data_IF_409180678839
#
_entry.id   IF_409180678839
#
_cell.length_a   1.000
_cell.length_b   1.000
_cell.length_c   1.000
_cell.angle_alpha   90.00
_cell.angle_beta   90.00
_cell.angle_gamma   90.00
#
_symmetry.space_group_name_H-M   'P 1'
#
loop_
_entity.id
_entity.type
_entity.pdbx_description
1 polymer ?
#
# COMPACT_ATOMS: atom_id res chain seq x y z
N UNK A 1 -12.99 -3.74 -16.46
CA UNK A 1 -12.35 -3.66 -15.19
C UNK A 1 -11.89 -2.71 -15.56
N UNK A 2 -11.75 -1.60 -14.48
CA UNK A 2 -11.08 -0.79 -14.60
C UNK A 2 -8.80 -1.57 -14.87
N UNK A 3 -8.47 -0.43 -15.25
CA UNK A 3 -6.83 -1.10 -15.99
C UNK A 3 -6.81 -1.49 -14.37
N UNK A 4 -5.48 -2.43 -14.16
CA UNK A 4 -4.74 -2.82 -12.71
C UNK A 4 -3.50 -1.25 -13.09
N UNK A 5 -3.63 -0.85 -11.96
CA UNK A 5 -2.47 -0.19 -11.70
C UNK A 5 -0.94 -0.85 -11.37
N UNK A 6 -1.45 -2.12 -11.01
CA UNK A 6 -0.11 -2.79 -10.25
C UNK A 6 0.92 -1.71 -8.93
N UNK A 7 -0.11 -1.33 -8.38
CA UNK A 7 0.09 -0.36 -7.24
C UNK A 7 -0.28 -0.83 -6.32
N UNK A 8 0.51 -1.08 -4.94
CA UNK A 8 -0.13 -1.15 -3.71
C UNK A 8 0.16 -0.22 -2.40
N UNK A 9 -1.06 0.37 -2.08
CA UNK A 9 -0.66 1.31 -1.46
C UNK A 9 -0.55 1.35 0.27
N UNK A 10 0.41 2.37 0.78
CA UNK A 10 0.99 1.58 2.38
C UNK A 10 0.76 3.39 2.73
N UNK A 11 0.73 3.42 4.36
CA UNK A 11 0.83 4.23 4.87
C UNK A 11 2.47 4.21 5.53
N UNK A 12 2.88 5.55 5.09
CA UNK A 12 4.42 5.72 5.70
C UNK A 12 5.30 6.18 4.43
N UNK A 13 6.65 5.95 4.78
CA UNK A 13 8.09 6.48 3.65
C UNK A 13 8.28 4.94 3.02
N UNK A 14 9.11 5.16 1.91
CA UNK A 14 9.67 4.13 1.53
C UNK A 14 11.21 3.45 2.52
N UNK A 15 11.00 2.12 2.45
CA UNK A 15 11.82 1.47 3.55
C UNK A 15 11.41 1.41 4.85
N UNK A 16 10.18 1.61 5.58
CA UNK A 16 9.10 1.40 6.11
C UNK A 16 8.58 -0.44 6.09
N UNK A 17 8.72 -0.76 7.69
CA UNK A 17 7.82 -2.06 7.78
C UNK A 17 6.75 -2.17 6.84
N UNK A 18 5.97 -1.54 6.90
CA UNK A 18 4.82 -1.25 5.66
C UNK A 18 5.64 -1.76 4.48
N UNK A 19 5.98 -1.09 3.70
CA UNK A 19 6.87 -0.89 2.34
C UNK A 19 7.42 -2.48 2.39
N UNK A 20 8.33 -3.31 3.40
CA UNK A 20 8.59 -4.25 3.36
C UNK A 20 7.64 -5.45 3.32
N UNK A 21 6.85 -5.02 3.76
CA UNK A 21 5.42 -6.37 4.23
C UNK A 21 4.67 -6.39 2.44
N UNK A 22 4.64 -5.29 2.19
CA UNK A 22 4.65 -4.63 0.48
C UNK A 22 5.83 -5.54 -0.44
N UNK A 23 6.38 -5.68 -0.79
CA UNK A 23 7.50 -5.98 -1.27
C UNK A 23 7.51 -7.82 -0.70
N UNK A 24 7.66 -8.28 0.17
CA UNK A 24 7.48 -9.18 0.76
C UNK A 24 6.51 -10.17 -0.04
N UNK A 25 5.12 -9.62 -0.01
CA UNK A 25 3.78 -10.30 0.00
C UNK A 25 3.57 -10.51 -2.04
N UNK A 26 3.77 -9.15 -2.33
CA UNK A 26 3.59 -8.58 -3.78
C UNK A 26 5.06 -8.28 -4.59
N UNK A 27 6.01 -8.86 -4.56
CA UNK A 27 7.23 -8.57 -4.83
C UNK A 27 7.29 -7.97 -5.91
N UNK A 28 6.06 -8.38 -7.14
CA UNK A 28 6.16 -7.61 -8.37
C UNK A 28 5.09 -6.50 -8.69
N UNK A 29 4.83 -5.98 -7.15
CA UNK A 29 3.73 -4.37 -7.47
C UNK A 29 4.95 -3.31 -6.92
N UNK A 30 4.14 -2.49 -7.51
CA UNK A 30 4.86 -1.13 -7.05
C UNK A 30 4.19 -0.34 -5.73
N UNK A 31 5.21 -0.25 -4.96
CA UNK A 31 4.82 0.10 -3.30
C UNK A 31 4.65 1.77 -3.55
N UNK A 32 3.20 2.14 -3.28
CA UNK A 32 2.84 3.58 -3.30
C UNK A 32 2.83 4.17 -1.98
N UNK A 33 3.50 5.04 -1.16
CA UNK A 33 3.77 5.63 -0.04
C UNK A 33 2.56 6.71 -0.23
N UNK A 34 2.34 6.46 1.00
CA UNK A 34 0.96 7.60 1.38
C UNK A 34 0.90 8.13 3.30
N UNK A 35 0.41 9.44 2.71
CA UNK A 35 1.23 10.08 4.57
C UNK A 35 0.06 9.69 5.42
N UNK A 36 -1.15 9.52 5.45
CA UNK A 36 -2.26 8.71 6.89
C UNK A 36 -2.72 7.51 5.73
N UNK A 37 -3.66 6.37 6.85
CA UNK A 37 -3.68 5.36 6.05
C UNK A 37 -5.53 6.16 5.70
N UNK A 38 -5.78 6.88 6.03
CA UNK A 38 -6.90 7.38 5.01
C UNK A 38 -6.64 7.79 3.50
N UNK A 39 -5.09 7.94 2.83
CA UNK A 39 -4.96 8.05 1.79
C UNK A 39 -4.79 6.82 1.11
N UNK A 40 -4.47 5.78 1.76
CA UNK A 40 -4.55 4.86 1.46
C UNK A 40 -5.44 3.95 0.93
N UNK A 41 -6.15 4.25 1.75
CA UNK A 41 -7.72 3.48 1.40
C UNK A 41 -8.39 4.38 0.60
N UNK A 42 -8.11 5.75 0.24
CA UNK A 42 -8.73 6.49 -0.97
C UNK A 42 -7.71 6.21 -2.19
N UNK A 43 -6.59 6.04 -2.12
CA UNK A 43 -5.63 5.67 -3.04
C UNK A 43 -6.41 3.93 -4.01
N UNK A 44 -7.17 3.28 -3.12
CA UNK A 44 -7.41 1.93 -3.69
C UNK A 44 -9.58 2.32 -4.07
N UNK A 45 -10.07 3.12 -3.14
CA UNK A 45 -10.99 3.63 -3.99
C UNK A 45 -11.00 4.24 -5.51
N UNK A 46 -10.27 5.11 -5.38
CA UNK A 46 -10.33 6.03 -6.22
C UNK A 46 -9.36 5.70 -7.80
N UNK A 47 -9.00 3.92 -7.60
CA UNK A 47 -8.09 3.36 -8.84
C UNK A 47 -6.65 3.67 -8.29
N UNK A 48 -6.05 4.64 -7.84
CA UNK A 48 -4.24 4.74 -8.34
C UNK A 48 -3.59 3.80 -7.55
N UNK A 49 -4.43 2.74 -6.94
CA UNK A 49 -3.79 1.25 -6.10
C UNK A 49 -4.88 0.31 -6.29
N UNK A 50 -4.45 -0.60 -6.45
CA UNK A 50 -5.19 -2.32 -6.73
C UNK A 50 -5.34 -2.65 -5.40
N UNK A 51 -4.23 -2.60 -4.86
CA UNK A 51 -4.64 -3.14 -2.86
C UNK A 51 -3.75 -1.98 -2.04
N UNK A 52 -4.44 -2.29 -1.12
CA UNK A 52 -3.28 -1.17 0.38
C UNK A 52 -3.06 -2.29 1.11
N UNK A 53 -1.77 -2.05 2.00
CA UNK A 53 -1.33 -2.57 2.75
C UNK A 53 -0.91 -2.01 4.46
N UNK A 54 -2.51 -2.38 5.32
CA UNK A 54 -2.18 -1.66 6.49
C UNK A 54 -2.07 -2.54 7.46
N UNK A 55 -1.23 -2.51 8.34
CA UNK A 55 -0.94 -2.85 9.82
C UNK A 55 -2.15 -2.75 10.45
N UNK A 56 -3.08 -4.09 11.00
CA UNK A 56 -3.91 -4.02 12.30
C UNK A 56 -3.61 -4.27 13.64
N UNK A 57 -2.14 -5.09 13.48
CA UNK A 57 -1.43 -4.96 14.91
C UNK A 57 0.17 -5.35 15.14
N UNK A 58 0.44 -4.23 16.13
CA UNK A 58 1.97 -4.07 15.76
C UNK A 58 2.26 -4.47 17.81
N UNK A 59 2.95 -5.45 17.54
CA UNK A 59 3.86 -5.88 19.19
C UNK A 59 4.91 -4.99 19.59
N UNK A 60 4.56 -4.25 20.90
CA UNK A 60 5.68 -3.24 21.19
C UNK A 60 6.82 -4.26 21.49
#
# INVERSE_FOLDING_TARGET
MPEKTNRIAFQGEPGANSDTACRNMFPDMEPLPCPTFEDAFNAVETGKADLAMIPIENTI
#
